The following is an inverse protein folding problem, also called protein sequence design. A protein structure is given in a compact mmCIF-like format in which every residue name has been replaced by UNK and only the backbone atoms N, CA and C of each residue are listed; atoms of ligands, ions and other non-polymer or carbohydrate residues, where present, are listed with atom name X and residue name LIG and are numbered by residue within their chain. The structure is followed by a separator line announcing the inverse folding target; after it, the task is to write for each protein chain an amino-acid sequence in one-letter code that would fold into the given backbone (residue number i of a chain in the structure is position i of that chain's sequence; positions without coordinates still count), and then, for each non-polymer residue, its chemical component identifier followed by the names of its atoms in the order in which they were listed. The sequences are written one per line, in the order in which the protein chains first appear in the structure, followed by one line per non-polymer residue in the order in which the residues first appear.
data_IF_991767111757
#
_entry.id   IF_991767111757
#
_cell.length_a   1.000
_cell.length_b   1.000
_cell.length_c   1.000
_cell.angle_alpha   90.00
_cell.angle_beta   90.00
_cell.angle_gamma   90.00
#
_symmetry.space_group_name_H-M   'P 1'
#
loop_
_entity.id
_entity.type
_entity.pdbx_description
1 polymer ?
#
# COMPACT_ATOMS: atom_id res chain seq x y z
N UNK A 1 -2.45 -8.54 21.22
CA UNK A 1 -1.63 -7.61 20.64
C UNK A 1 -2.91 -6.62 20.06
N UNK A 2 -2.79 -5.25 20.15
CA UNK A 2 -3.94 -4.68 19.48
C UNK A 2 -3.74 -4.71 17.68
N UNK A 3 -4.31 -4.70 17.10
CA UNK A 3 -4.72 -5.12 16.04
C UNK A 3 -5.10 -3.72 15.35
N UNK A 4 -4.32 -3.64 13.69
CA UNK A 4 -5.01 -2.17 12.91
C UNK A 4 -6.48 -2.63 13.05
N UNK A 5 -7.01 -1.25 12.55
CA UNK A 5 -8.69 -1.81 11.77
C UNK A 5 -8.64 -0.66 10.71
N UNK A 6 -9.51 -0.45 9.84
CA UNK A 6 -10.03 0.11 8.17
C UNK A 6 -11.03 0.44 8.45
N UNK A 7 -11.71 1.60 8.13
CA UNK A 7 -13.27 2.11 7.78
C UNK A 7 -13.46 1.61 6.12
N UNK A 8 -12.77 2.29 5.43
CA UNK A 8 -12.51 1.81 3.93
C UNK A 8 -12.41 0.51 3.52
N UNK A 9 -12.97 -0.55 2.17
CA UNK A 9 -12.39 -1.61 1.38
C UNK A 9 -11.10 -1.62 2.18
N UNK A 10 -10.26 -1.14 0.99
CA UNK A 10 -8.74 -1.01 1.20
C UNK A 10 -8.20 -0.92 2.61
N UNK A 11 -8.74 -0.24 3.13
CA UNK A 11 -8.30 0.29 4.81
C UNK A 11 -8.04 -1.63 5.26
N UNK A 12 -9.95 -2.00 5.20
CA UNK A 12 -9.93 -3.88 5.89
C UNK A 12 -9.33 -4.44 5.06
N UNK A 13 -9.38 -4.31 3.79
CA UNK A 13 -7.98 -5.41 3.34
C UNK A 13 -6.50 -5.25 3.44
N UNK A 14 -6.04 -3.95 3.86
CA UNK A 14 -4.67 -3.59 4.32
C UNK A 14 -4.52 -4.23 6.05
N UNK A 15 -5.55 -3.60 6.55
CA UNK A 15 -5.27 -4.24 8.00
C UNK A 15 -5.50 -5.61 8.03
N UNK A 16 -6.28 -6.24 7.72
CA UNK A 16 -6.76 -7.66 7.35
C UNK A 16 -5.43 -8.46 7.26
N UNK A 17 -4.27 -7.82 6.24
CA UNK A 17 -3.20 -9.16 5.89
C UNK A 17 -1.89 -8.34 7.20
N UNK A 18 -2.11 -7.10 6.93
CA UNK A 18 -1.06 -7.11 8.55
C UNK A 18 -1.06 -7.51 9.41
N UNK A 19 -2.65 -7.93 10.23
CA UNK A 19 -3.02 -8.38 11.31
C UNK A 19 -2.52 -9.85 11.10
N UNK A 20 -2.51 -10.56 10.26
CA UNK A 20 -2.16 -11.86 10.22
C UNK A 20 -0.89 -12.35 10.18
N UNK A 21 -0.11 -11.38 9.57
CA UNK A 21 1.29 -11.44 9.84
C UNK A 21 1.56 -10.82 10.92
N UNK A 22 1.05 -9.77 11.72
CA UNK A 22 1.49 -9.29 12.30
C UNK A 22 1.70 -10.45 14.06
N UNK A 23 1.02 -11.52 14.07
CA UNK A 23 0.99 -12.93 14.86
C UNK A 23 2.45 -13.53 15.02
N UNK A 24 2.66 -12.99 13.94
CA UNK A 24 4.34 -13.45 13.88
C UNK A 24 5.66 -12.63 14.42
N UNK A 25 5.31 -11.57 14.87
CA UNK A 25 6.11 -10.45 15.72
C UNK A 25 5.85 -10.53 16.59
N UNK A 26 6.90 -10.32 17.92
CA UNK A 26 6.69 -9.53 18.76
C UNK A 26 6.56 -8.51 19.40
N UNK A 27 6.84 -7.42 18.59
CA UNK A 27 5.74 -6.01 18.92
C UNK A 27 4.99 -5.82 17.85
N UNK A 28 4.30 -6.93 17.02
CA UNK A 28 2.59 -7.06 16.61
C UNK A 28 2.79 -6.49 15.39
N UNK A 29 1.69 -5.46 15.42
CA UNK A 29 1.84 -4.62 14.14
C UNK A 29 2.74 -3.45 13.92
N UNK A 30 2.76 -3.06 15.02
CA UNK A 30 4.10 -2.17 14.59
C UNK A 30 5.31 -3.07 14.45
N UNK A 31 5.77 -3.85 14.88
CA UNK A 31 7.13 -4.40 14.32
C UNK A 31 6.82 -4.81 12.54
N UNK A 32 5.93 -5.03 12.02
CA UNK A 32 5.33 -5.64 10.93
C UNK A 32 5.65 -3.91 10.01
N UNK A 33 5.22 -3.02 10.54
CA UNK A 33 5.14 -1.61 9.43
C UNK A 33 6.52 -0.78 10.19
N UNK A 34 7.35 -1.82 10.69
CA UNK A 34 8.81 -1.34 10.81
C UNK A 34 9.69 -2.20 9.49
N UNK A 35 9.37 -3.27 9.13
CA UNK A 35 9.88 -3.88 8.33
C UNK A 35 9.11 -4.15 6.70
N UNK A 36 7.34 -3.06 6.91
CA UNK A 36 7.06 -2.76 5.47
C UNK A 36 7.87 -1.28 5.25
N UNK A 37 7.85 -0.41 5.81
CA UNK A 37 8.37 0.87 6.03
C UNK A 37 9.62 0.59 5.57
N UNK A 38 10.55 0.00 5.86
CA UNK A 38 12.15 -0.63 5.66
C UNK A 38 12.26 -0.86 4.17
N UNK A 39 11.80 -2.10 3.94
CA UNK A 39 11.59 -2.77 2.78
C UNK A 39 10.70 -2.37 1.68
N UNK A 40 9.43 -1.96 2.20
CA UNK A 40 8.38 -2.21 0.86
C UNK A 40 7.50 -3.39 0.47
N UNK A 41 6.86 -3.74 -0.13
CA UNK A 41 6.32 -4.75 -0.43
C UNK A 41 7.12 -5.39 -2.00
N UNK A 42 7.67 -4.43 -2.45
CA UNK A 42 8.60 -5.04 -3.25
C UNK A 42 9.83 -6.14 -2.94
N UNK A 43 9.51 -6.08 -1.71
CA UNK A 43 10.74 -7.42 -0.90
C UNK A 43 9.91 -8.65 -0.51
N UNK A 44 8.86 -8.56 -1.14
CA UNK A 44 7.89 -9.94 -1.10
C UNK A 44 7.46 -9.99 0.50
N UNK A 45 8.01 -9.30 1.43
CA UNK A 45 6.89 -9.15 2.59
C UNK A 45 5.72 -9.39 2.76
N UNK A 46 4.85 -9.13 1.66
CA UNK A 46 3.40 -8.99 1.61
C UNK A 46 2.92 -10.16 0.74
N UNK A 47 3.03 -11.71 0.93
CA UNK A 47 2.41 -12.74 -0.21
C UNK A 47 1.62 -12.75 -1.30
N UNK A 48 0.53 -11.47 -0.50
CA UNK A 48 -0.39 -11.41 -1.75
C UNK A 48 -0.16 -10.48 -2.80
N UNK A 49 0.90 -9.53 -2.42
CA UNK A 49 1.14 -8.83 -3.72
C UNK A 49 2.17 -9.04 -4.06
N UNK A 50 2.71 -10.31 -4.28
CA UNK A 50 4.04 -10.53 -5.10
C UNK A 50 4.01 -10.30 -6.61
N UNK A 51 2.74 -11.69 -7.29
CA UNK A 51 2.53 -11.61 -8.54
C UNK A 51 1.89 -10.27 -9.34
N UNK A 52 1.89 -10.36 -10.16
CA UNK A 52 1.31 -9.68 -11.25
C UNK A 52 -0.22 -9.77 -11.23
N UNK A 53 -0.60 -11.03 -11.17
CA UNK A 53 -1.86 -11.44 -11.23
C UNK A 53 -2.68 -11.19 -10.23
N UNK A 54 -1.82 -11.11 -8.87
CA UNK A 54 -2.59 -10.89 -7.71
C UNK A 54 -2.52 -9.25 -7.22
N UNK A 55 -1.42 -8.51 -7.46
CA UNK A 55 -1.26 -7.00 -7.81
C UNK A 55 -2.78 -6.21 -8.52
N UNK A 56 -3.06 -7.08 -9.49
CA UNK A 56 -3.80 -6.89 -10.78
C UNK A 56 -5.20 -6.81 -10.13
N UNK A 57 -5.13 -8.38 -9.21
CA UNK A 57 -6.60 -8.23 -9.13
C UNK A 57 -6.92 -7.25 -7.62
N UNK A 58 -5.43 -7.14 -7.00
CA UNK A 58 -5.99 -6.07 -5.86
C UNK A 58 -6.15 -4.43 -6.05
N UNK A 59 -5.52 -3.60 -7.49
CA UNK A 59 -5.69 -3.26 -7.88
C UNK A 59 -6.89 -3.44 -8.27
N UNK A 60 -8.06 -3.99 -9.21
CA UNK A 60 -8.93 -3.80 -9.76
C UNK A 60 -10.20 -3.69 -8.94
N UNK A 61 -9.65 -4.29 -7.82
CA UNK A 61 -10.79 -4.47 -6.70
C UNK A 61 -10.95 -3.11 -5.66
N UNK A 62 -9.97 -2.57 -5.52
CA UNK A 62 -10.22 -1.18 -4.58
C UNK A 62 -9.81 -0.24 -5.72
N UNK A 63 -9.86 -0.04 -6.78
CA UNK A 63 -9.72 0.99 -7.96
C UNK A 63 -9.67 2.44 -7.38
N UNK A 64 -10.65 2.57 -7.33
CA UNK A 64 -11.67 3.53 -6.72
C UNK A 64 -10.77 4.43 -5.84
N UNK A 65 -11.05 3.65 -4.77
CA UNK A 65 -10.01 4.27 -3.41
C UNK A 65 -8.58 4.17 -3.65
N UNK A 66 -7.52 3.28 -4.76
CA UNK A 66 -6.59 4.15 -4.61
C UNK A 66 -6.57 5.38 -5.73
N UNK A 67 -7.33 5.63 -6.92
CA UNK A 67 -6.69 6.83 -7.30
C UNK A 67 -7.10 7.50 -6.43
N UNK A 68 -8.56 7.82 -5.30
CA UNK A 68 -8.14 8.83 -4.21
C UNK A 68 -7.13 9.07 -3.69
N UNK A 69 -6.71 8.06 -3.16
CA UNK A 69 -4.85 7.71 -2.36
C UNK A 69 -4.22 9.16 -3.34
N UNK A 70 -4.09 8.15 -4.60
CA UNK A 70 -3.00 8.79 -5.46
C UNK A 70 -2.97 10.24 -5.94
N UNK A 71 -4.58 10.24 -5.84
CA UNK A 71 -4.96 11.88 -5.84
C UNK A 71 -4.46 12.98 -4.94
N UNK A 72 -4.48 12.42 -3.76
CA UNK A 72 -4.08 12.87 -2.21
C UNK A 72 -2.35 13.33 -1.98
N UNK A 73 -1.94 11.91 -2.74
CA UNK A 73 -0.12 12.16 -3.10
C UNK A 73 0.52 12.88 -3.56
N UNK A 74 -0.59 12.78 -4.79
CA UNK A 74 -0.03 13.48 -6.23
C UNK A 74 -0.15 15.58 -5.51
N UNK A 75 -1.30 15.11 -4.85
CA UNK A 75 -1.44 16.61 -4.62
C UNK A 75 -0.79 17.34 -3.22
N UNK A 76 -0.24 16.44 -2.58
CA UNK A 76 0.88 16.52 -1.44
C UNK A 76 2.13 16.36 -1.80
N UNK A 77 2.94 15.74 -3.32
CA UNK A 77 3.84 15.80 -3.67
C UNK A 77 4.02 17.25 -5.01
N UNK A 78 3.09 18.16 -5.11
CA UNK A 78 3.24 19.06 -5.83
C UNK A 78 3.12 18.72 -8.15
N UNK A 79 2.98 17.25 -7.96
CA UNK A 79 2.39 17.10 -9.26
C UNK A 79 1.71 15.75 -9.66
N UNK A 80 2.49 15.11 -10.59
CA UNK A 80 1.68 13.45 -11.23
C UNK A 80 2.60 11.94 -10.63
N UNK A 81 1.77 11.33 -11.16
CA UNK A 81 2.34 10.16 -10.44
C UNK A 81 4.13 9.98 -10.56
N UNK A 82 4.25 10.69 -11.95
CA UNK A 82 6.31 10.43 -11.89
C UNK A 82 6.48 11.25 -10.50
N UNK A 83 5.89 11.94 -10.01
CA UNK A 83 6.62 12.64 -8.58
C UNK A 83 6.73 11.62 -7.70
N UNK A 84 5.69 11.05 -7.97
CA UNK A 84 6.02 9.60 -6.03
C UNK A 84 6.89 8.45 -7.14
N UNK A 85 7.04 7.88 -8.06
CA UNK A 85 7.56 7.10 -8.81
C UNK A 85 8.61 6.81 -9.92
N UNK A 86 8.75 8.32 -10.06
CA UNK A 86 10.33 8.35 -10.97
C UNK A 86 9.96 7.56 -12.27
N UNK A 87 11.00 7.30 -12.69
CA UNK A 87 11.09 6.10 -14.08
C UNK A 87 10.47 5.20 -13.64
N UNK A 88 10.07 4.60 -12.74
CA UNK A 88 9.01 3.34 -12.26
C UNK A 88 7.47 3.31 -13.10
N UNK A 89 7.04 4.67 -13.25
CA UNK A 89 5.61 4.94 -13.92
C UNK A 89 5.70 4.47 -14.95
N UNK A 90 5.12 4.45 -15.75
CA UNK A 90 4.67 4.50 -17.07
C UNK A 90 4.19 5.44 -17.50
N UNK A 91 4.82 5.92 -18.09
CA UNK A 91 3.76 7.47 -18.64
C UNK A 91 3.14 7.55 -20.21
N UNK A 92 3.06 6.51 -20.75
CA UNK A 92 2.51 6.30 -21.91
C UNK A 92 1.15 5.23 -21.94
N UNK A 93 0.89 4.87 -20.35
CA UNK A 93 0.20 4.37 -19.14
C UNK A 93 -0.77 4.97 -18.61
N UNK A 94 -0.96 6.20 -18.15
CA UNK A 94 -1.40 6.96 -17.07
C UNK A 94 -2.73 6.34 -16.57
N UNK A 95 -3.45 5.92 -17.26
CA UNK A 95 -4.52 5.43 -16.62
C UNK A 95 -4.46 3.80 -15.89
N UNK A 96 -3.20 3.35 -15.93
CA UNK A 96 -2.71 2.18 -15.59
C UNK A 96 -4.03 0.66 -16.18
N UNK A 97 -3.81 0.71 -17.22
CA UNK A 97 -4.55 0.04 -18.14
C UNK A 97 -3.74 -1.75 -17.89
N UNK A 98 -2.30 -1.20 -18.23
CA UNK A 98 -1.40 -2.32 -18.13
C UNK A 98 -0.37 -2.94 -16.72
N UNK A 99 -0.01 -3.98 -17.10
CA UNK A 99 -0.28 -4.85 -15.55
C UNK A 99 1.26 -3.70 -14.24
N UNK A 100 2.09 -3.17 -15.14
CA UNK A 100 2.93 -2.22 -14.62
C UNK A 100 2.39 -1.39 -13.41
N UNK A 101 1.94 -0.44 -14.27
CA UNK A 101 1.37 0.72 -13.56
C UNK A 101 0.42 -0.04 -12.38
N UNK A 102 -0.74 -1.11 -12.66
CA UNK A 102 -1.28 -1.16 -11.87
C UNK A 102 -0.78 -2.09 -10.28
N UNK A 103 0.69 -2.89 -10.52
CA UNK A 103 1.83 -3.23 -9.59
C UNK A 103 2.29 -2.17 -8.61
N UNK A 104 2.08 -1.32 -9.31
CA UNK A 104 3.02 0.10 -8.68
C UNK A 104 2.05 0.65 -7.87
N UNK A 105 0.51 0.69 -8.58
CA UNK A 105 -0.26 1.47 -7.60
C UNK A 105 -0.94 0.28 -6.61
N UNK A 106 -0.89 -0.95 -6.69
CA UNK A 106 -0.87 -1.69 -5.72
C UNK A 106 -0.18 -1.71 -4.68
N UNK A 107 1.29 -1.67 -4.67
CA UNK A 107 1.97 -1.70 -3.50
C UNK A 107 1.76 -0.12 -2.82
N UNK A 108 2.00 0.57 -3.62
CA UNK A 108 1.56 2.30 -3.14
C UNK A 108 0.14 2.23 -2.15
N UNK A 109 -0.52 1.58 -2.81
CA UNK A 109 -2.17 2.10 -1.86
C UNK A 109 -1.82 1.17 -0.37
N UNK A 110 -0.86 -0.48 -0.68
CA UNK A 110 -0.80 -1.10 0.41
C UNK A 110 0.20 -0.26 1.74
N UNK A 111 1.32 -0.22 0.79
CA UNK A 111 1.99 0.78 2.08
C UNK A 111 1.95 2.43 2.50
N UNK A 112 1.31 2.95 1.69
CA UNK A 112 1.02 4.30 1.90
C UNK A 112 -0.51 4.19 3.19
N UNK A 113 -1.41 3.31 2.82
CA UNK A 113 -2.70 2.83 3.62
C UNK A 113 -2.06 2.66 5.15
N UNK A 114 -1.35 1.40 5.01
CA UNK A 114 -0.24 0.95 6.03
C UNK A 114 -0.30 2.23 7.17
N UNK A 115 0.82 3.15 6.48
CA UNK A 115 1.71 4.22 6.84
C UNK A 115 0.48 4.92 7.80
N UNK A 116 -0.80 5.00 6.54
CA UNK A 116 -1.42 6.54 7.80
C UNK A 116 -2.02 5.55 8.59
N UNK A 117 -2.65 4.62 8.40
CA UNK A 117 -3.18 3.85 8.93
C UNK A 117 -2.19 3.37 10.91
N UNK A 118 -1.34 3.06 10.48
CA UNK A 118 -0.04 2.95 11.64
C UNK A 118 -0.05 4.43 12.69
N UNK A 119 -0.06 5.46 11.62
CA UNK A 119 0.25 6.88 12.52
C UNK A 119 -0.93 7.49 13.46
N UNK A 120 -1.97 7.08 12.64
CA UNK A 120 -3.51 7.42 13.20
C UNK A 120 -3.74 6.86 14.17
N UNK A 121 -3.41 4.91 14.51
CA UNK A 121 -3.72 4.43 15.19
C UNK A 121 -2.52 4.54 16.36
N UNK A 122 -1.20 5.22 16.15
CA UNK A 122 -0.37 5.10 16.91
C UNK A 122 0.19 3.58 16.76
N UNK A 123 0.59 3.47 15.90
CA UNK A 123 1.83 2.09 16.10
C UNK A 123 3.24 2.35 15.55
N UNK A 124 3.41 3.85 14.36
CA UNK A 124 4.79 4.19 13.99
C UNK A 124 4.50 5.90 14.57
N UNK A 125 5.56 6.73 14.40
CA UNK A 125 5.61 7.60 14.43
C UNK A 125 5.64 8.72 13.66
N UNK A 126 5.17 9.58 13.22
CA UNK A 126 5.50 10.88 12.10
C UNK A 126 6.55 11.82 12.21
#
# INVERSE_FOLDING_TARGET
MKKMIGETKLEKAVAKIINSYAKDYDNGVAGFLEDLMSNGCSSGLVGELIYYSDTTKFFNKHREEISELLADACESAGGGPEMLFGDKWDKEDPLAHNESNKNLLAWFAFEETARRLGEEQGFIEN
#
